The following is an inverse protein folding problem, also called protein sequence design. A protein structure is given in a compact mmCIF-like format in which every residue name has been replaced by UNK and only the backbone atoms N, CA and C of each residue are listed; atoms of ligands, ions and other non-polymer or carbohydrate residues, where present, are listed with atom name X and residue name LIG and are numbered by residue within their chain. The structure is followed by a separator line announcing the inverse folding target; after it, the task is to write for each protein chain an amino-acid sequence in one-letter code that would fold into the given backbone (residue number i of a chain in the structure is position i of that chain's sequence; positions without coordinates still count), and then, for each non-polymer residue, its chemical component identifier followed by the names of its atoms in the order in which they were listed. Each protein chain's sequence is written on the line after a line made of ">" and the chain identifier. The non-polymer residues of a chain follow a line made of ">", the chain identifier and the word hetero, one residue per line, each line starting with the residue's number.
data_IF_526619773241
#
_entry.id   IF_526619773241
#
_cell.length_a   1.000
_cell.length_b   1.000
_cell.length_c   1.000
_cell.angle_alpha   90.00
_cell.angle_beta   90.00
_cell.angle_gamma   90.00
#
_symmetry.space_group_name_H-M   'P 1'
#
loop_
_entity.id
_entity.type
_entity.pdbx_description
1 polymer ?
#
# COMPACT_ATOMS: atom_id res chain seq x y z
N UNK A 1 -13.63 -0.60 -8.94
CA UNK A 1 -12.31 -0.08 -9.96
C UNK A 1 -12.71 1.30 -10.17
N UNK A 2 -14.02 1.85 -10.31
CA UNK A 2 -14.52 2.98 -10.52
C UNK A 2 -14.56 3.88 -9.48
N UNK A 3 -14.92 3.08 -7.87
CA UNK A 3 -15.12 3.45 -6.68
C UNK A 3 -13.62 3.46 -5.80
N UNK A 4 -12.40 2.89 -6.32
CA UNK A 4 -11.18 3.01 -5.94
C UNK A 4 -10.32 4.13 -6.35
N UNK A 5 -10.84 4.55 -7.67
CA UNK A 5 -10.15 5.43 -8.67
C UNK A 5 -10.39 6.69 -8.41
N UNK A 6 -12.20 7.13 -7.35
CA UNK A 6 -12.63 8.64 -6.66
C UNK A 6 -11.19 8.83 -5.79
N UNK A 7 -10.80 7.69 -4.87
CA UNK A 7 -10.25 7.91 -3.71
C UNK A 7 -8.87 9.40 -4.21
N UNK A 8 -8.42 9.08 -4.70
CA UNK A 8 -6.55 9.27 -5.60
C UNK A 8 -7.06 11.12 -6.14
N UNK A 9 -8.42 10.89 -7.05
CA UNK A 9 -8.87 12.11 -7.55
C UNK A 9 -9.39 13.56 -6.41
N UNK A 10 -9.85 12.98 -5.27
CA UNK A 10 -10.84 13.90 -4.91
C UNK A 10 -9.35 14.41 -3.85
N UNK A 11 -8.34 13.40 -3.64
CA UNK A 11 -7.09 13.97 -2.63
C UNK A 11 -6.25 14.82 -3.36
N UNK A 12 -6.19 14.29 -4.58
CA UNK A 12 -5.79 15.27 -5.89
C UNK A 12 -5.91 16.76 -5.65
N UNK A 13 -7.22 16.66 -6.06
CA UNK A 13 -8.07 17.56 -5.60
C UNK A 13 -7.91 18.58 -4.70
N UNK A 14 -7.83 18.30 -3.72
CA UNK A 14 -7.88 18.97 -1.86
C UNK A 14 -6.38 19.71 -2.20
N UNK A 15 -5.17 18.69 -2.22
CA UNK A 15 -3.95 19.34 -2.80
C UNK A 15 -3.83 20.36 -3.63
N UNK A 16 -4.49 20.36 -4.82
CA UNK A 16 -4.24 21.63 -5.41
C UNK A 16 -5.32 22.77 -4.96
N UNK A 17 -6.58 22.53 -4.48
CA UNK A 17 -7.15 23.69 -3.50
C UNK A 17 -6.45 24.21 -2.42
N UNK A 18 -5.59 23.40 -1.86
CA UNK A 18 -4.59 24.29 -0.94
C UNK A 18 -3.84 24.87 -1.69
N UNK A 19 -3.19 24.32 -2.53
CA UNK A 19 -2.00 25.16 -2.93
C UNK A 19 -2.36 26.57 -3.55
N UNK A 20 -3.85 26.25 -4.29
CA UNK A 20 -4.41 27.36 -5.29
C UNK A 20 -4.93 28.84 -4.54
N UNK A 21 -5.30 27.92 -2.84
CA UNK A 21 -5.92 29.12 -1.77
C UNK A 21 -7.26 29.47 -2.32
N UNK A 22 -7.94 28.35 -2.97
CA UNK A 22 -9.94 28.40 -3.58
C UNK A 22 -10.51 28.97 -2.58
N UNK A 23 -10.31 28.82 -1.11
CA UNK A 23 -11.20 29.54 -0.70
C UNK A 23 -11.91 28.06 0.22
N UNK A 24 -12.03 28.35 1.90
CA UNK A 24 -12.72 27.43 2.57
C UNK A 24 -13.92 26.90 2.14
N UNK A 25 -14.91 27.37 1.53
CA UNK A 25 -15.90 26.77 0.95
C UNK A 25 -15.78 25.41 -0.24
N UNK A 26 -14.70 25.75 -0.88
CA UNK A 26 -14.23 24.57 -1.77
C UNK A 26 -14.02 23.58 -1.09
N UNK A 27 -12.72 23.92 -0.13
CA UNK A 27 -11.68 22.85 0.96
C UNK A 27 -12.70 22.03 1.34
N UNK A 28 -13.56 22.43 2.22
CA UNK A 28 -14.66 21.58 3.44
C UNK A 28 -15.41 20.99 2.23
N UNK A 29 -15.27 21.01 0.91
CA UNK A 29 -16.35 20.10 0.40
C UNK A 29 -15.56 19.20 -0.27
N UNK A 30 -14.12 19.13 -0.55
CA UNK A 30 -13.01 18.25 -0.92
C UNK A 30 -12.81 17.94 0.15
N UNK A 31 -12.41 17.71 1.13
CA UNK A 31 -12.19 17.57 2.71
C UNK A 31 -13.55 16.28 3.14
N UNK A 32 -14.76 16.54 2.72
CA UNK A 32 -15.57 15.50 2.68
C UNK A 32 -15.41 14.78 1.75
N UNK A 33 -14.86 14.57 0.65
CA UNK A 33 -15.47 13.80 -0.59
C UNK A 33 -13.71 13.07 -0.59
N UNK A 34 -12.65 13.60 0.46
CA UNK A 34 -11.44 12.54 0.59
C UNK A 34 -12.08 11.96 1.66
N UNK A 35 -12.53 12.09 2.73
CA UNK A 35 -12.78 11.10 3.59
C UNK A 35 -13.77 9.98 3.26
N UNK A 36 -14.78 10.38 2.14
CA UNK A 36 -15.72 9.59 1.58
C UNK A 36 -14.45 8.21 0.82
N UNK A 37 -13.45 9.16 -0.10
CA UNK A 37 -12.56 8.27 -1.11
C UNK A 37 -11.73 7.56 0.02
N UNK A 38 -11.45 7.45 1.07
CA UNK A 38 -10.39 6.94 1.95
C UNK A 38 -11.45 5.75 2.73
N UNK A 39 -12.62 5.89 2.89
CA UNK A 39 -13.67 4.76 3.32
C UNK A 39 -13.33 3.72 1.68
N UNK A 40 -13.51 3.92 0.80
CA UNK A 40 -13.90 3.64 -0.64
C UNK A 40 -12.72 2.56 -0.54
N UNK A 41 -11.98 3.09 -0.56
CA UNK A 41 -10.18 2.84 -0.71
C UNK A 41 -9.81 1.76 0.21
N UNK A 42 -10.30 1.68 1.51
CA UNK A 42 -10.43 0.39 2.68
C UNK A 42 -11.65 -0.49 2.30
N UNK A 43 -12.48 -0.48 1.41
CA UNK A 43 -13.13 -1.54 1.11
C UNK A 43 -13.01 -2.17 0.10
N UNK A 44 -12.39 -1.81 -0.81
CA UNK A 44 -11.44 -1.98 -2.27
C UNK A 44 -10.52 -3.36 -1.71
N UNK A 45 -9.74 -2.40 -0.93
CA UNK A 45 -8.69 -3.43 -0.20
C UNK A 45 -9.36 -4.75 0.84
N UNK A 46 -10.32 -4.38 1.38
CA UNK A 46 -10.84 -5.71 1.99
C UNK A 46 -11.36 -6.34 0.80
N UNK A 47 -12.00 -6.17 0.25
CA UNK A 47 -12.42 -7.39 -1.13
C UNK A 47 -11.40 -7.56 -1.92
N UNK A 48 -10.47 -7.06 -2.34
CA UNK A 48 -9.02 -7.65 -3.06
C UNK A 48 -9.11 -8.97 -1.69
N UNK A 49 -8.63 -8.57 -0.62
CA UNK A 49 -7.89 -9.01 0.66
C UNK A 49 -8.72 -10.82 0.32
N UNK A 50 -9.91 -10.50 0.36
CA UNK A 50 -11.87 -11.90 0.20
C UNK A 50 -10.97 -12.48 -0.98
N UNK A 51 -10.87 -11.77 -2.18
CA UNK A 51 -10.77 -12.19 -3.08
C UNK A 51 -9.66 -13.08 -3.52
N UNK A 52 -8.42 -12.61 -2.98
CA UNK A 52 -7.29 -13.22 -3.19
C UNK A 52 -7.50 -14.37 -1.90
N UNK A 53 -8.13 -14.50 -1.21
CA UNK A 53 -7.98 -15.90 -0.32
C UNK A 53 -8.94 -16.86 -0.63
N UNK A 54 -9.92 -15.96 -1.42
CA UNK A 54 -10.88 -17.74 -2.10
C UNK A 54 -9.80 -18.16 -3.29
N UNK A 55 -9.58 -17.25 -4.20
CA UNK A 55 -8.88 -17.40 -5.15
C UNK A 55 -7.44 -18.50 -4.56
N UNK A 56 -7.19 -18.20 -3.67
CA UNK A 56 -5.78 -18.99 -2.79
C UNK A 56 -6.37 -20.42 -2.58
N UNK A 57 -7.06 -20.25 -2.04
CA UNK A 57 -8.38 -21.62 -1.62
C UNK A 57 -8.15 -22.51 -3.10
N UNK A 58 -9.35 -22.21 -3.93
CA UNK A 58 -9.15 -22.84 -5.04
C UNK A 58 -7.69 -23.05 -5.71
N UNK A 59 -7.15 -22.39 -6.16
CA UNK A 59 -5.45 -22.60 -6.38
C UNK A 59 -4.39 -23.91 -5.49
N UNK A 60 -5.11 -23.75 -4.39
CA UNK A 60 -4.41 -25.05 -3.38
C UNK A 60 -5.27 -26.57 -3.55
N UNK A 61 -6.28 -26.48 -3.71
CA UNK A 61 -7.37 -27.24 -3.91
C UNK A 61 -6.58 -28.38 -5.64
N UNK A 62 -6.40 -26.93 -6.93
CA UNK A 62 -5.61 -27.37 -7.57
C UNK A 62 -4.70 -28.33 -7.54
N UNK A 63 -3.86 -27.40 -6.39
CA UNK A 63 -2.43 -28.11 -6.47
C UNK A 63 -2.76 -29.31 -5.83
N UNK A 64 -3.31 -29.49 -4.75
CA UNK A 64 -3.35 -31.12 -4.37
C UNK A 64 -4.06 -31.88 -5.80
N UNK A 65 -5.21 -31.87 -6.41
CA UNK A 65 -5.91 -32.77 -7.24
C UNK A 65 -4.23 -32.67 -8.45
N UNK A 66 -3.22 -31.94 -8.95
CA UNK A 66 -1.93 -31.95 -9.53
C UNK A 66 -1.57 -32.90 -8.84
N UNK A 67 -0.98 -32.87 -7.57
CA UNK A 67 -0.03 -33.92 -6.71
C UNK A 67 -0.80 -35.00 -7.08
N UNK A 68 -2.05 -35.28 -7.11
CA UNK A 68 -2.73 -36.83 -7.09
C UNK A 68 -2.66 -37.76 -8.03
N UNK A 69 -2.89 -36.52 -9.11
CA UNK A 69 -2.14 -36.96 -10.17
C UNK A 69 -1.03 -37.64 -10.93
N UNK A 70 0.08 -36.49 -10.42
CA UNK A 70 1.57 -36.72 -10.68
C UNK A 70 1.84 -38.24 -9.68
N UNK A 71 0.99 -38.43 -8.62
CA UNK A 71 1.59 -39.68 -7.61
C UNK A 71 0.88 -41.12 -7.86
N UNK A 72 -0.06 -40.86 -9.25
CA UNK A 72 -1.20 -41.84 -9.63
C UNK A 72 -1.88 -42.75 -8.16
N UNK A 73 -2.30 -41.46 -7.56
CA UNK A 73 -3.44 -41.61 -6.65
C UNK A 73 -4.68 -40.92 -6.78
N UNK A 74 -5.56 -41.99 -6.62
CA UNK A 74 -6.98 -41.11 -6.70
C UNK A 74 -7.44 -39.80 -6.09
N UNK A 75 -7.07 -39.88 -4.59
CA UNK A 75 -7.49 -38.41 -3.97
C UNK A 75 -6.10 -38.00 -3.60
N UNK A 76 -5.82 -36.79 -2.90
CA UNK A 76 -4.98 -36.18 -2.11
C UNK A 76 -5.79 -35.09 -1.56
N UNK A 77 -6.75 -35.76 -0.45
CA UNK A 77 -7.48 -34.47 -0.16
C UNK A 77 -7.51 -33.90 1.07
N UNK A 78 -6.34 -34.72 1.96
CA UNK A 78 -6.10 -34.60 3.67
C UNK A 78 -4.41 -33.92 3.70
N UNK A 79 -4.34 -32.73 3.97
CA UNK A 79 -3.55 -31.91 4.51
C UNK A 79 -3.46 -32.02 6.22
N UNK A 80 -2.43 -32.95 6.52
CA UNK A 80 -3.00 -33.15 8.20
C UNK A 80 -0.99 -32.21 8.71
N UNK A 81 -1.58 -31.11 9.61
CA UNK A 81 -0.75 -30.46 10.27
C UNK A 81 0.37 -30.82 11.30
N UNK A 82 -0.49 -32.18 11.71
CA UNK A 82 0.56 -32.66 12.86
C UNK A 82 1.93 -33.46 12.27
N UNK A 83 2.40 -33.41 10.53
CA UNK A 83 3.26 -33.75 10.21
C UNK A 83 4.03 -32.57 9.83
N UNK A 84 5.18 -32.73 10.34
CA UNK A 84 6.69 -31.81 11.16
C UNK A 84 6.61 -31.16 9.70
N UNK A 85 6.86 -32.08 8.58
CA UNK A 85 7.11 -31.28 7.32
C UNK A 85 6.10 -30.24 7.02
N UNK A 86 4.86 -30.42 7.12
CA UNK A 86 3.53 -29.45 6.66
C UNK A 86 3.53 -28.60 7.88
N UNK A 87 4.22 -29.18 8.83
CA UNK A 87 4.21 -27.79 10.38
C UNK A 87 4.95 -26.62 9.82
N UNK A 88 6.22 -27.09 9.39
CA UNK A 88 7.54 -26.26 8.88
C UNK A 88 7.45 -25.47 8.09
N UNK A 89 6.78 -26.00 7.08
CA UNK A 89 6.05 -25.28 6.23
C UNK A 89 5.56 -24.45 6.32
N UNK A 90 4.02 -24.63 7.13
CA UNK A 90 3.45 -23.48 6.98
C UNK A 90 4.16 -22.36 7.79
N UNK A 91 4.57 -22.62 8.73
CA UNK A 91 5.37 -22.01 9.72
C UNK A 91 6.21 -20.77 9.21
N UNK A 92 7.16 -21.53 8.11
CA UNK A 92 8.17 -20.42 7.23
C UNK A 92 7.21 -19.86 6.65
N UNK A 93 5.94 -20.37 5.68
CA UNK A 93 5.14 -19.69 4.91
C UNK A 93 4.93 -17.96 5.97
N UNK A 94 4.07 -18.10 6.98
CA UNK A 94 3.92 -17.31 8.00
C UNK A 94 4.92 -16.38 8.30
N UNK A 95 6.18 -16.97 8.55
CA UNK A 95 7.10 -15.77 8.60
C UNK A 95 7.20 -15.19 7.58
N UNK A 96 7.62 -15.58 6.10
CA UNK A 96 7.60 -14.62 4.94
C UNK A 96 6.58 -13.61 4.80
N UNK A 97 5.86 -13.80 5.11
CA UNK A 97 5.00 -12.66 5.34
C UNK A 97 5.48 -11.57 6.19
N UNK A 98 5.63 -11.52 7.53
CA UNK A 98 6.59 -10.80 7.98
C UNK A 98 7.82 -10.05 7.32
N UNK A 99 8.17 -10.87 7.25
CA UNK A 99 9.95 -10.46 6.58
C UNK A 99 10.00 -9.73 5.56
N UNK A 100 8.86 -10.25 4.61
CA UNK A 100 8.59 -9.32 3.02
C UNK A 100 8.03 -8.30 3.66
N UNK A 101 7.28 -7.73 4.69
CA UNK A 101 6.44 -6.75 5.07
C UNK A 101 7.31 -5.63 6.13
N UNK A 102 8.46 -6.65 6.75
CA UNK A 102 9.43 -5.71 7.23
C UNK A 102 10.36 -5.07 6.58
N UNK A 103 10.63 -5.47 5.12
CA UNK A 103 11.56 -5.18 3.92
C UNK A 103 10.77 -4.16 3.39
N UNK A 104 9.47 -4.44 2.81
CA UNK A 104 8.43 -2.89 2.49
C UNK A 104 8.92 -1.79 3.25
N UNK A 105 8.36 -1.91 5.03
CA UNK A 105 8.49 -0.97 5.51
C UNK A 105 9.98 0.02 5.78
N UNK A 106 10.67 -0.89 6.08
CA UNK A 106 11.89 -0.20 5.72
C UNK A 106 12.56 0.56 4.94
N UNK A 107 12.03 -0.14 3.58
CA UNK A 107 12.51 0.61 2.28
C UNK A 107 11.43 1.94 2.28
N UNK A 108 10.58 2.30 2.38
CA UNK A 108 9.58 3.13 2.86
C UNK A 108 10.03 4.27 3.91
N UNK A 109 10.70 3.60 4.92
CA UNK A 109 11.28 4.39 6.64
C UNK A 109 12.33 5.01 5.86
N UNK A 110 13.16 4.37 5.10
CA UNK A 110 14.51 4.79 4.45
C UNK A 110 14.30 6.33 3.67
N UNK A 111 13.45 6.35 2.43
CA UNK A 111 13.13 7.09 1.96
C UNK A 111 12.60 8.60 2.54
N UNK A 112 11.68 8.02 4.16
CA UNK A 112 11.06 9.27 4.12
C UNK A 112 12.11 9.86 5.11
N UNK A 113 13.19 9.00 5.82
CA UNK A 113 14.25 10.14 6.55
C UNK A 113 14.88 10.79 5.69
N UNK A 114 14.91 10.42 4.27
CA UNK A 114 15.75 11.39 3.30
C UNK A 114 15.13 12.93 2.54
N UNK A 115 13.99 12.11 2.76
CA UNK A 115 13.04 13.40 2.41
C UNK A 115 12.57 14.47 3.86
N UNK A 116 12.40 14.26 4.62
CA UNK A 116 12.54 15.13 6.17
C UNK A 116 13.72 15.71 6.03
N UNK A 117 14.55 15.06 6.07
CA UNK A 117 16.15 15.86 6.03
C UNK A 117 16.12 16.72 5.00
N UNK A 118 15.97 16.24 3.79
CA UNK A 118 15.77 17.09 2.75
C UNK A 118 15.09 18.59 2.91
N UNK A 119 13.71 18.04 3.24
CA UNK A 119 12.56 19.59 3.81
C UNK A 119 13.00 20.29 4.61
N UNK A 120 13.63 19.55 6.05
CA UNK A 120 14.51 20.15 7.23
C UNK A 120 15.58 21.01 6.37
N UNK A 121 16.30 20.80 5.62
CA UNK A 121 17.91 21.12 4.95
C UNK A 121 16.81 22.47 4.21
N UNK A 122 16.16 22.52 3.28
CA UNK A 122 15.34 23.84 2.54
C UNK A 122 15.14 24.96 3.55
N UNK A 123 14.34 24.47 4.60
CA UNK A 123 13.58 25.29 5.19
C UNK A 123 14.79 26.00 6.29
N UNK A 124 16.04 25.77 6.76
CA UNK A 124 17.17 26.20 7.16
C UNK A 124 17.75 27.29 6.29
N UNK A 125 18.23 26.67 4.89
CA UNK A 125 18.96 27.54 4.17
C UNK A 125 18.28 28.24 3.46
N UNK A 126 17.21 28.09 3.27
CA UNK A 126 15.70 29.05 3.20
C UNK A 126 14.70 29.35 3.40
N UNK A 127 15.03 30.47 4.44
CA UNK A 127 13.86 30.46 5.47
C UNK A 127 12.90 31.46 4.70
N UNK A 128 12.68 31.88 3.59
CA UNK A 128 11.80 32.89 2.68
C UNK A 128 10.69 32.06 2.39
N UNK A 129 10.95 30.12 2.42
CA UNK A 129 9.75 29.39 1.99
C UNK A 129 8.84 29.37 3.06
N UNK A 130 9.15 29.39 4.45
CA UNK A 130 8.45 29.63 5.32
C UNK A 130 7.50 31.03 5.35
N UNK A 131 7.71 32.18 4.72
CA UNK A 131 6.98 33.13 4.49
C UNK A 131 6.49 33.50 3.02
N UNK A 132 6.62 32.49 2.35
CA UNK A 132 6.13 31.81 1.21
C UNK A 132 7.05 32.99 -0.18
N UNK A 133 7.83 33.74 0.35
CA UNK A 133 8.97 34.70 -0.61
C UNK A 133 9.73 33.80 -1.27
N UNK A 134 9.72 32.62 -0.96
CA UNK A 134 10.76 31.27 -2.04
C UNK A 134 10.20 30.56 -2.19
N UNK A 135 10.26 30.30 -3.44
CA UNK A 135 9.44 28.44 -3.56
C UNK A 135 10.25 27.45 -3.01
N UNK A 136 9.74 26.18 -3.28
CA UNK A 136 10.96 25.43 -2.87
C UNK A 136 10.68 24.44 -3.99
N UNK A 137 12.36 23.74 -3.50
CA UNK A 137 12.67 22.77 -4.73
C UNK A 137 11.93 21.80 -4.49
N UNK A 138 11.01 20.90 -5.45
CA UNK A 138 9.79 20.01 -5.49
C UNK A 138 10.62 18.88 -6.03
N UNK A 139 11.62 19.35 -7.19
CA UNK A 139 12.24 18.33 -8.07
C UNK A 139 13.35 17.43 -7.35
N UNK A 140 13.64 17.89 -6.37
CA UNK A 140 14.59 17.39 -5.57
C UNK A 140 13.76 16.33 -4.81
N UNK A 141 12.43 16.54 -3.97
CA UNK A 141 11.63 15.85 -3.24
C UNK A 141 11.42 14.56 -4.15
N UNK A 142 11.03 14.77 -5.35
CA UNK A 142 10.59 13.24 -6.48
C UNK A 142 11.98 12.75 -6.81
N UNK A 143 13.26 13.34 -7.09
CA UNK A 143 14.59 12.51 -7.10
C UNK A 143 14.19 12.10 -5.98
N UNK A 144 14.28 12.13 -4.90
CA UNK A 144 15.28 11.21 -3.58
C UNK A 144 13.36 9.82 -3.59
N UNK A 145 12.49 10.40 -3.77
CA UNK A 145 11.27 9.06 -3.77
C UNK A 145 11.31 8.52 -5.05
N UNK A 146 11.93 8.67 -6.31
CA UNK A 146 12.40 7.75 -7.24
C UNK A 146 13.51 6.92 -7.48
N UNK A 147 14.61 7.55 -7.01
CA UNK A 147 15.65 6.01 -6.70
C UNK A 147 15.44 5.43 -6.23
#
# INVERSE_FOLDING_TARGET
>A
LSEDTFGPITDNANGINEMSGAGEKVRRITDRLDAVGNTTKALTKGYAMVSAGLAAFLLFQAYLDRVAFLRGVESFNVVNLARVEVFVGALLAVMLVFLFSSWAIRAVSNTASKIIEEVRRQFREFPGILTGETRPDYARAVDITAR
#
